data_IF_124956541796
#
_entry.id   IF_124956541796
#
_cell.length_a   1.000
_cell.length_b   1.000
_cell.length_c   1.000
_cell.angle_alpha   90.00
_cell.angle_beta   90.00
_cell.angle_gamma   90.00
#
_symmetry.space_group_name_H-M   'P 1'
#
loop_
_entity.id
_entity.type
_entity.pdbx_description
1 polymer ?
#
# COMPACT_ATOMS: atom_id res chain seq x y z
N UNK A 1 -18.73 -51.31 11.36
CA UNK A 1 -18.16 -50.73 10.28
C UNK A 1 -17.98 -49.28 10.95
N UNK A 2 -16.85 -48.96 10.70
CA UNK A 2 -16.87 -47.52 11.35
C UNK A 2 -16.62 -46.70 9.70
N UNK A 3 -17.47 -46.36 9.89
CA UNK A 3 -17.59 -45.14 8.63
C UNK A 3 -16.42 -43.96 9.06
N UNK A 4 -15.00 -44.00 8.06
CA UNK A 4 -14.77 -43.14 8.43
C UNK A 4 -14.87 -41.48 8.45
N UNK A 5 -15.10 -40.92 9.63
CA UNK A 5 -15.30 -39.70 9.56
C UNK A 5 -14.52 -38.49 9.10
N UNK A 6 -15.56 -38.47 7.81
CA UNK A 6 -14.41 -37.59 7.07
C UNK A 6 -13.97 -36.16 7.29
N UNK A 7 -13.00 -35.65 6.83
CA UNK A 7 -12.60 -34.72 7.36
C UNK A 7 -12.95 -33.30 7.26
N UNK A 8 -13.54 -32.69 8.50
CA UNK A 8 -14.27 -31.59 8.29
C UNK A 8 -13.15 -30.14 9.02
N UNK A 9 -13.72 -29.52 8.27
CA UNK A 9 -13.28 -28.17 8.62
C UNK A 9 -14.10 -27.17 8.72
N UNK A 10 -14.08 -26.39 9.86
CA UNK A 10 -15.04 -25.51 10.24
C UNK A 10 -14.14 -23.74 10.15
N UNK A 11 -15.35 -22.51 9.76
CA UNK A 11 -14.18 -21.40 9.59
C UNK A 11 -15.13 -20.35 10.48
N UNK A 12 -14.18 -20.18 11.37
CA UNK A 12 -15.55 -18.99 12.17
C UNK A 12 -14.83 -17.84 12.15
N UNK A 13 -13.87 -17.27 11.63
CA UNK A 13 -13.35 -15.64 11.43
C UNK A 13 -13.79 -14.88 10.54
N UNK A 14 -15.06 -14.88 10.40
CA UNK A 14 -15.60 -14.50 9.13
C UNK A 14 -17.10 -15.01 9.26
N UNK A 15 -17.96 -15.20 7.98
CA UNK A 15 -19.36 -15.95 7.81
C UNK A 15 -18.92 -17.28 8.33
N UNK A 16 -19.91 -18.04 8.92
CA UNK A 16 -19.60 -19.45 9.24
C UNK A 16 -19.87 -20.67 7.68
N UNK A 17 -18.44 -21.07 7.96
CA UNK A 17 -18.39 -21.89 6.53
C UNK A 17 -18.34 -23.36 7.08
N UNK A 18 -18.60 -24.24 6.28
CA UNK A 18 -18.80 -25.61 6.62
C UNK A 18 -17.94 -26.19 5.99
N UNK A 19 -16.75 -27.28 5.58
CA UNK A 19 -16.77 -28.23 4.62
C UNK A 19 -16.07 -29.50 5.44
N UNK A 20 -16.70 -30.63 4.34
CA UNK A 20 -16.62 -31.93 4.71
C UNK A 20 -15.73 -32.63 3.83
N UNK A 21 -14.10 -32.51 3.65
CA UNK A 21 -13.52 -33.43 2.72
C UNK A 21 -13.27 -32.32 1.40
N UNK A 22 -13.49 -31.37 1.97
CA UNK A 22 -13.25 -30.47 0.80
C UNK A 22 -14.52 -29.70 0.29
N UNK A 23 -15.87 -30.19 0.71
CA UNK A 23 -17.22 -30.27 -0.14
C UNK A 23 -17.67 -29.11 0.48
N UNK A 24 -18.27 -28.17 0.16
CA UNK A 24 -19.10 -26.92 1.03
C UNK A 24 -20.69 -27.77 1.31
N UNK A 25 -20.63 -27.64 3.09
CA UNK A 25 -21.98 -28.01 3.62
C UNK A 25 -22.75 -26.77 4.29
N UNK A 26 -23.94 -26.99 3.51
CA UNK A 26 -24.94 -25.90 4.27
C UNK A 26 -24.66 -25.56 5.71
N UNK A 27 -24.86 -23.90 6.06
CA UNK A 27 -24.51 -23.99 7.34
C UNK A 27 -26.39 -23.89 8.20
N UNK A 28 -26.10 -24.40 8.85
CA UNK A 28 -27.38 -24.64 9.83
C UNK A 28 -28.11 -23.33 10.32
N UNK A 29 -29.33 -22.89 10.76
CA UNK A 29 -30.09 -22.24 11.11
C UNK A 29 -29.55 -21.31 12.21
N UNK A 30 -30.07 -19.98 12.50
CA UNK A 30 -28.88 -19.21 13.40
C UNK A 30 -28.25 -19.84 14.55
N UNK A 31 -29.53 -20.23 15.38
CA UNK A 31 -28.97 -20.83 16.78
C UNK A 31 -28.16 -21.88 16.23
N UNK A 32 -28.58 -22.77 15.88
CA UNK A 32 -27.37 -24.20 15.83
C UNK A 32 -25.93 -23.58 15.04
N UNK A 33 -25.98 -22.94 14.34
CA UNK A 33 -24.96 -22.05 13.98
C UNK A 33 -24.45 -20.95 15.06
N UNK A 34 -24.57 -20.36 15.98
CA UNK A 34 -24.06 -19.66 16.89
C UNK A 34 -23.91 -21.12 18.25
N UNK A 35 -24.45 -22.61 18.49
CA UNK A 35 -24.20 -23.59 18.97
C UNK A 35 -23.00 -23.88 18.66
N UNK A 36 -23.01 -24.17 17.08
CA UNK A 36 -21.31 -24.23 16.70
C UNK A 36 -20.01 -23.34 16.66
N UNK A 37 -20.85 -22.20 16.29
CA UNK A 37 -19.48 -21.25 16.73
C UNK A 37 -18.81 -21.15 18.50
N UNK A 38 -19.93 -21.24 19.32
CA UNK A 38 -19.46 -21.46 20.79
C UNK A 38 -18.68 -22.75 20.90
N UNK A 39 -18.46 -23.83 20.70
CA UNK A 39 -17.94 -24.91 20.28
C UNK A 39 -16.77 -24.78 19.87
N UNK A 40 -16.28 -24.20 18.46
CA UNK A 40 -15.49 -23.81 17.59
C UNK A 40 -14.70 -22.78 18.82
N UNK A 41 -15.00 -21.87 19.66
CA UNK A 41 -14.13 -20.89 20.08
C UNK A 41 -14.07 -21.88 21.64
N UNK A 42 -14.32 -22.36 22.11
CA UNK A 42 -13.88 -23.02 23.09
C UNK A 42 -12.73 -23.87 23.05
N UNK A 43 -12.12 -24.38 22.26
CA UNK A 43 -11.42 -24.89 21.77
C UNK A 43 -11.41 -26.63 22.10
N UNK A 44 -10.41 -27.44 22.08
CA UNK A 44 -10.50 -28.77 22.55
C UNK A 44 -11.34 -29.00 24.37
N UNK A 45 -11.27 -28.02 24.75
CA UNK A 45 -11.62 -28.23 26.31
C UNK A 45 -13.43 -27.52 26.32
N UNK A 46 -13.87 -27.88 24.79
CA UNK A 46 -15.64 -27.60 24.94
C UNK A 46 -16.31 -26.59 25.96
N UNK A 47 -17.21 -27.31 26.19
CA UNK A 47 -18.20 -26.27 27.22
C UNK A 47 -19.27 -27.14 28.05
N UNK A 48 -19.42 -27.15 29.12
CA UNK A 48 -20.28 -27.58 30.61
C UNK A 48 -21.24 -27.20 29.23
N UNK A 49 -22.68 -27.78 29.67
CA UNK A 49 -24.05 -27.15 29.40
C UNK A 49 -24.16 -25.64 29.97
N UNK A 50 -24.44 -25.77 30.87
CA UNK A 50 -24.62 -24.15 31.29
C UNK A 50 -23.89 -22.88 31.12
N UNK A 51 -22.38 -23.46 30.76
CA UNK A 51 -21.58 -22.05 29.71
C UNK A 51 -21.80 -22.22 28.01
N UNK A 52 -22.79 -23.30 27.68
CA UNK A 52 -23.02 -22.87 26.38
C UNK A 52 -24.62 -22.59 26.22
N UNK A 53 -25.26 -22.33 27.09
CA UNK A 53 -26.45 -21.76 26.92
C UNK A 53 -26.16 -20.49 27.46
N UNK A 54 -25.45 -20.01 28.51
CA UNK A 54 -25.19 -18.93 28.45
C UNK A 54 -23.78 -18.04 27.26
N UNK A 55 -23.91 -18.92 26.41
CA UNK A 55 -22.69 -18.17 24.84
C UNK A 55 -23.58 -18.12 23.87
N UNK A 56 -24.56 -18.31 23.77
CA UNK A 56 -25.51 -18.23 22.80
C UNK A 56 -26.74 -17.11 22.93
N UNK A 57 -26.80 -16.10 22.15
CA UNK A 57 -27.83 -14.91 22.43
C UNK A 57 -28.74 -15.12 21.61
N UNK A 58 -29.53 -14.05 22.01
CA UNK A 58 -30.40 -13.66 20.67
C UNK A 58 -29.70 -12.44 20.24
N UNK A 59 -30.28 -11.23 19.33
CA UNK A 59 -29.59 -10.61 18.99
C UNK A 59 -29.37 -9.45 19.74
N UNK A 60 -30.78 -8.88 20.81
CA UNK A 60 -30.63 -8.56 21.77
C UNK A 60 -29.57 -9.03 22.91
N UNK A 61 -28.67 -9.77 22.84
CA UNK A 61 -28.13 -9.80 23.99
C UNK A 61 -28.54 -10.90 24.98
N UNK A 62 -29.95 -11.13 25.03
CA UNK A 62 -30.34 -12.45 26.29
C UNK A 62 -30.20 -13.62 25.99
N UNK A 63 -29.93 -14.59 26.49
CA UNK A 63 -29.72 -16.00 26.29
C UNK A 63 -30.96 -16.42 25.55
N UNK A 64 -30.41 -17.03 24.14
CA UNK A 64 -31.30 -17.38 23.42
C UNK A 64 -31.74 -18.80 23.59
N UNK A 65 -31.14 -19.62 24.29
CA UNK A 65 -31.84 -21.14 25.33
C UNK A 65 -31.76 -21.01 26.59
N UNK A 66 -32.72 -21.50 27.51
CA UNK A 66 -32.45 -21.47 28.59
C UNK A 66 -32.57 -22.83 29.55
N UNK A 67 -33.16 -23.91 28.17
CA UNK A 67 -33.19 -25.13 28.85
C UNK A 67 -32.82 -26.35 27.90
N UNK A 68 -31.72 -27.37 28.68
CA UNK A 68 -30.77 -28.35 28.04
C UNK A 68 -31.56 -28.95 26.84
N UNK A 69 -33.06 -29.37 27.17
CA UNK A 69 -33.53 -30.10 26.04
C UNK A 69 -33.58 -29.48 24.75
N UNK A 70 -33.46 -28.16 24.50
CA UNK A 70 -33.44 -27.07 23.51
C UNK A 70 -32.29 -27.22 22.88
N UNK A 71 -30.88 -26.99 23.84
CA UNK A 71 -29.63 -27.23 23.24
C UNK A 71 -29.52 -28.55 22.34
N UNK A 72 -29.74 -29.47 23.24
CA UNK A 72 -29.86 -31.31 22.95
C UNK A 72 -30.32 -31.48 21.31
N UNK A 73 -31.32 -30.21 21.40
CA UNK A 73 -31.94 -30.89 19.73
C UNK A 73 -31.35 -30.16 19.01
N UNK A 74 -30.62 -29.05 19.00
CA UNK A 74 -30.03 -28.01 18.06
C UNK A 74 -28.34 -28.65 18.08
N UNK A 75 -27.93 -29.55 19.21
CA UNK A 75 -26.53 -30.63 18.82
C UNK A 75 -26.99 -32.11 18.05
N UNK A 76 -28.43 -32.62 18.16
CA UNK A 76 -28.98 -33.68 17.32
C UNK A 76 -29.25 -32.95 15.82
N UNK A 77 -29.84 -32.09 15.61
CA UNK A 77 -29.71 -31.30 14.10
C UNK A 77 -28.63 -30.88 13.40
N UNK A 78 -27.28 -30.49 14.30
CA UNK A 78 -25.74 -30.49 14.32
C UNK A 78 -24.79 -31.51 13.88
N UNK A 79 -25.67 -32.85 14.17
CA UNK A 79 -25.09 -34.00 14.19
C UNK A 79 -26.00 -34.31 12.90
N UNK A 80 -27.15 -34.44 12.76
CA UNK A 80 -27.87 -34.79 11.17
C UNK A 80 -27.30 -34.64 10.27
N UNK A 81 -26.39 -33.31 10.20
CA UNK A 81 -25.73 -32.83 9.11
C UNK A 81 -24.12 -33.00 8.71
N UNK A 82 -23.93 -34.54 10.08
CA UNK A 82 -22.99 -35.38 9.58
C UNK A 82 -21.36 -34.53 10.85
N UNK A 83 -21.73 -33.49 11.51
CA UNK A 83 -20.63 -33.13 12.05
C UNK A 83 -20.69 -33.92 13.52
N UNK A 84 -19.22 -34.11 13.31
CA UNK A 84 -18.49 -35.58 14.43
C UNK A 84 -18.99 -34.79 16.06
N UNK A 85 -19.68 -34.65 16.40
CA UNK A 85 -19.77 -34.02 17.59
C UNK A 85 -20.34 -35.11 18.47
N UNK A 86 -18.95 -35.68 19.90
CA UNK A 86 -19.66 -36.77 20.53
C UNK A 86 -20.56 -36.61 21.36
N UNK A 87 -20.97 -38.30 21.78
CA UNK A 87 -21.86 -37.44 23.01
C UNK A 87 -21.84 -36.77 23.70
N UNK A 88 -22.84 -36.57 24.47
CA UNK A 88 -22.55 -35.50 26.20
C UNK A 88 -22.12 -36.15 27.05
N UNK A 89 -20.85 -35.53 27.86
CA UNK A 89 -20.05 -36.15 28.48
C UNK A 89 -19.19 -37.03 28.48
N UNK A 90 -18.99 -37.13 26.67
CA UNK A 90 -17.89 -38.34 26.29
C UNK A 90 -16.36 -37.25 26.22
N UNK A 91 -16.69 -36.38 25.88
CA UNK A 91 -15.01 -35.69 25.90
C UNK A 91 -15.10 -34.44 27.28
N UNK A 92 -16.29 -33.85 27.54
CA UNK A 92 -15.99 -32.92 28.64
C UNK A 92 -16.98 -33.24 29.19
N UNK A 93 -16.55 -33.77 31.23
CA UNK A 93 -17.73 -33.58 32.53
C UNK A 93 -18.95 -33.04 31.62
N UNK A 94 -20.54 -33.37 31.86
CA UNK A 94 -21.25 -32.24 31.59
C UNK A 94 -21.49 -31.40 30.48
N UNK A 95 -20.72 -31.97 29.57
CA UNK A 95 -20.25 -30.72 28.27
C UNK A 95 -20.30 -31.50 26.73
N UNK A 96 -20.19 -30.78 25.76
CA UNK A 96 -20.22 -30.62 24.50
C UNK A 96 -18.54 -30.16 23.83
N UNK A 97 -17.55 -30.82 22.75
CA UNK A 97 -16.75 -30.12 22.31
C UNK A 97 -16.88 -30.56 21.01
N UNK A 98 -15.98 -29.99 20.37
CA UNK A 98 -15.48 -30.80 19.22
C UNK A 98 -14.25 -31.66 19.35
N UNK A 99 -14.00 -32.82 18.19
CA UNK A 99 -13.20 -33.95 18.60
C UNK A 99 -11.75 -33.10 17.81
N UNK A 100 -10.51 -33.44 17.97
CA UNK A 100 -9.24 -32.77 17.84
C UNK A 100 -9.07 -32.87 16.35
N UNK A 101 -9.88 -33.80 15.65
CA UNK A 101 -9.41 -34.29 14.00
C UNK A 101 -10.42 -33.03 13.12
N UNK A 102 -11.57 -32.28 14.09
CA UNK A 102 -11.95 -31.35 13.00
C UNK A 102 -11.20 -30.23 12.96
N UNK A 103 -10.94 -29.42 11.95
CA UNK A 103 -9.33 -28.49 11.54
C UNK A 103 -10.96 -26.91 11.87
N UNK A 104 -10.20 -26.23 12.79
CA UNK A 104 -11.12 -24.74 13.29
C UNK A 104 -10.05 -23.70 13.12
N UNK A 105 -10.11 -22.28 12.04
CA UNK A 105 -9.58 -21.40 11.75
C UNK A 105 -9.22 -20.78 12.99
N UNK A 106 -10.05 -20.35 13.88
CA UNK A 106 -10.00 -19.91 14.98
C UNK A 106 -8.54 -20.81 16.01
N UNK A 107 -8.45 -21.52 16.01
CA UNK A 107 -7.68 -22.79 16.56
C UNK A 107 -6.23 -22.70 15.89
N UNK A 108 -6.53 -22.93 14.59
CA UNK A 108 -4.97 -23.11 13.45
C UNK A 108 -4.09 -21.24 13.43
N UNK A 109 -5.14 -20.11 14.57
CA UNK A 109 -4.58 -18.80 14.11
C UNK A 109 -4.23 -18.60 15.80
N UNK A 110 -5.08 -18.99 16.57
CA UNK A 110 -4.59 -18.56 17.64
C UNK A 110 -3.04 -20.05 18.32
N UNK A 111 -2.82 -20.98 17.47
CA UNK A 111 -1.94 -21.87 18.19
C UNK A 111 -1.06 -21.62 16.68
N UNK A 112 -1.51 -20.84 15.99
CA UNK A 112 -0.21 -20.10 15.18
C UNK A 112 0.64 -19.40 15.51
N UNK A 113 -0.50 -18.21 16.23
CA UNK A 113 0.36 -16.81 16.92
C UNK A 113 1.22 -17.45 18.12
N UNK A 114 0.65 -17.87 18.85
CA UNK A 114 1.74 -18.42 19.75
C UNK A 114 2.68 -19.39 19.61
N UNK A 115 2.66 -19.83 18.64
CA UNK A 115 4.29 -20.91 18.06
C UNK A 115 5.13 -19.29 16.83
N UNK A 116 4.83 -18.32 17.02
CA UNK A 116 5.26 -17.40 16.01
C UNK A 116 6.93 -17.06 16.77
N UNK A 117 7.85 -17.07 16.52
CA UNK A 117 9.38 -16.82 16.96
C UNK A 117 9.27 -14.79 17.12
N UNK A 118 10.10 -14.30 17.77
CA UNK A 118 9.89 -12.94 18.14
C UNK A 118 10.30 -11.72 16.95
N UNK A 119 10.98 -12.37 16.43
CA UNK A 119 11.09 -12.24 14.57
C UNK A 119 10.57 -13.68 13.72
N UNK A 120 9.16 -12.98 13.42
CA UNK A 120 8.41 -14.20 12.38
C UNK A 120 8.50 -14.14 10.84
N UNK A 121 8.35 -15.04 10.35
CA UNK A 121 8.72 -15.39 9.06
C UNK A 121 7.37 -13.82 8.22
N UNK A 122 7.79 -13.22 7.07
CA UNK A 122 6.33 -12.53 6.38
C UNK A 122 5.36 -13.29 6.07
N UNK A 123 6.01 -14.24 5.22
CA UNK A 123 5.17 -15.27 4.54
C UNK A 123 3.83 -15.70 5.53
N UNK A 124 4.72 -16.55 6.94
CA UNK A 124 3.56 -17.00 8.29
C UNK A 124 3.00 -15.95 8.95
N UNK A 125 3.06 -14.89 9.23
CA UNK A 125 2.17 -13.86 9.46
C UNK A 125 1.17 -13.61 8.10
N UNK A 126 1.62 -13.69 7.05
CA UNK A 126 0.64 -13.38 5.98
C UNK A 126 -0.34 -14.53 6.04
N UNK A 127 -0.18 -15.65 5.94
CA UNK A 127 -0.82 -16.80 6.18
C UNK A 127 -1.66 -16.82 7.60
N UNK A 128 -1.36 -16.71 8.70
CA UNK A 128 -2.30 -16.02 10.21
C UNK A 128 -3.61 -14.95 9.75
N UNK A 129 -2.74 -14.13 8.98
CA UNK A 129 -3.97 -12.88 8.62
C UNK A 129 -5.12 -13.39 7.56
N UNK A 130 -4.58 -13.94 6.19
CA UNK A 130 -5.53 -14.60 5.76
C UNK A 130 -6.44 -15.44 6.09
N UNK A 131 -6.19 -16.27 7.52
CA UNK A 131 -7.58 -16.97 7.87
C UNK A 131 -8.97 -16.02 8.17
N UNK A 132 -8.72 -14.47 8.09
CA UNK A 132 -9.35 -13.52 8.36
C UNK A 132 -10.62 -13.25 7.54
N UNK A 133 -11.80 -13.47 7.39
CA UNK A 133 -12.54 -12.54 6.25
C UNK A 133 -13.17 -12.07 6.87
N UNK A 134 -13.79 -11.50 7.81
CA UNK A 134 -15.03 -10.39 8.17
C UNK A 134 -14.17 -10.48 10.00
N UNK A 135 -14.98 -8.77 10.76
CA UNK A 135 -14.83 -8.81 11.88
C UNK A 135 -16.18 -10.00 12.37
N UNK A 136 -15.31 -10.85 13.14
CA UNK A 136 -16.31 -12.37 13.69
C UNK A 136 -17.20 -11.85 14.68
N UNK A 137 -17.42 -10.63 15.29
CA UNK A 137 -18.06 -10.02 16.22
C UNK A 137 -19.41 -9.63 15.65
N UNK A 138 -19.01 -8.83 14.70
CA UNK A 138 -20.30 -8.21 13.73
C UNK A 138 -20.99 -9.30 13.20
N UNK A 139 -20.69 -10.40 12.61
CA UNK A 139 -21.19 -11.68 11.79
C UNK A 139 -21.68 -12.55 12.76
N UNK A 140 -21.00 -12.80 13.92
CA UNK A 140 -21.90 -13.88 14.70
C UNK A 140 -22.30 -13.48 16.22
N UNK A 141 -23.55 -12.31 15.97
CA UNK A 141 -23.97 -11.78 16.99
C UNK A 141 -24.94 -12.28 17.57
N UNK A 142 -25.13 -13.63 17.28
CA UNK A 142 -25.68 -14.48 18.75
C UNK A 142 -24.56 -15.14 19.35
N UNK A 143 -23.01 -15.01 19.53
CA UNK A 143 -22.40 -15.42 20.30
C UNK A 143 -21.97 -14.50 21.35
N UNK A 144 -21.98 -14.59 22.51
CA UNK A 144 -21.37 -13.94 23.50
C UNK A 144 -19.88 -12.95 23.66
N UNK A 145 -20.06 -11.57 23.54
CA UNK A 145 -18.29 -11.26 23.24
C UNK A 145 -17.07 -11.73 23.76
N UNK A 146 -17.74 -12.50 25.15
CA UNK A 146 -16.55 -13.17 25.93
C UNK A 146 -15.63 -14.40 25.13
N UNK A 147 -16.38 -14.72 24.57
CA UNK A 147 -16.17 -16.25 24.06
C UNK A 147 -14.43 -15.95 22.54
N UNK A 148 -14.83 -14.59 22.24
CA UNK A 148 -13.93 -14.00 21.08
C UNK A 148 -12.79 -13.78 21.55
N UNK A 149 -12.63 -13.47 23.36
CA UNK A 149 -11.74 -12.76 23.99
C UNK A 149 -9.69 -13.38 23.83
N UNK A 150 -10.13 -15.01 23.53
CA UNK A 150 -9.14 -15.68 23.27
C UNK A 150 -8.05 -15.07 21.86
N UNK A 151 -9.34 -15.44 20.77
CA UNK A 151 -9.13 -15.25 19.56
C UNK A 151 -8.76 -13.85 19.65
N UNK A 152 -9.02 -12.72 19.86
CA UNK A 152 -8.70 -11.73 19.89
C UNK A 152 -7.54 -10.92 20.92
N UNK A 153 -7.51 -11.59 21.96
CA UNK A 153 -6.07 -11.72 22.48
C UNK A 153 -4.52 -12.30 21.71
N UNK A 154 -5.17 -12.99 20.54
CA UNK A 154 -4.09 -13.67 19.87
C UNK A 154 -3.62 -12.85 18.63
N UNK A 155 -5.17 -12.20 18.07
CA UNK A 155 -5.43 -11.27 17.22
C UNK A 155 -3.68 -10.14 17.69
N UNK A 156 -3.90 -9.30 18.89
CA UNK A 156 -3.86 -8.36 19.56
C UNK A 156 -2.28 -8.08 19.85
N UNK A 157 -1.91 -10.10 19.57
CA UNK A 157 -0.16 -9.78 19.95
C UNK A 157 0.20 -10.32 18.48
N UNK A 158 -0.58 -10.67 18.34
CA UNK A 158 0.15 -10.55 16.19
C UNK A 158 0.44 -9.17 15.85
N UNK A 159 -0.94 -8.25 16.31
CA UNK A 159 -0.40 -6.94 15.70
C UNK A 159 0.73 -5.98 16.44
N UNK A 160 0.68 -6.24 17.51
CA UNK A 160 1.76 -5.82 18.30
C UNK A 160 2.75 -6.14 17.58
N UNK A 161 3.39 -7.72 17.39
CA UNK A 161 4.34 -8.55 16.72
C UNK A 161 4.69 -7.22 15.71
N UNK A 162 4.02 -7.62 14.51
CA UNK A 162 3.77 -6.87 13.11
C UNK A 162 4.31 -5.82 13.73
N UNK A 163 3.67 -4.66 14.31
CA UNK A 163 3.98 -3.51 14.31
C UNK A 163 5.39 -3.20 14.69
N UNK A 164 5.93 -3.92 16.09
CA UNK A 164 7.37 -3.84 16.48
C UNK A 164 8.60 -4.65 15.59
N UNK A 165 8.28 -5.06 14.81
CA UNK A 165 9.10 -5.82 13.68
C UNK A 165 9.34 -5.07 12.48
N UNK A 166 8.04 -3.93 12.06
CA UNK A 166 8.38 -2.99 10.91
C UNK A 166 7.58 -4.02 9.32
N UNK A 167 7.48 -5.25 10.22
CA UNK A 167 6.79 -6.01 8.71
C UNK A 167 5.25 -5.75 8.01
N UNK A 168 5.80 -5.22 6.62
CA UNK A 168 4.42 -5.19 5.88
C UNK A 168 4.38 -5.80 4.97
N UNK A 169 3.17 -6.37 4.62
CA UNK A 169 2.73 -6.86 3.65
C UNK A 169 1.17 -6.23 2.93
N UNK A 170 1.04 -6.59 1.42
CA UNK A 170 -0.63 -6.60 1.19
C UNK A 170 -1.65 -6.87 1.86
N UNK A 171 -1.39 -8.21 2.80
CA UNK A 171 -2.36 -9.52 3.28
C UNK A 171 -2.75 -8.65 4.78
N UNK A 172 -1.79 -7.79 5.09
CA UNK A 172 -2.02 -7.33 6.39
C UNK A 172 -2.83 -5.44 6.04
N UNK A 173 -2.68 -4.76 4.91
CA UNK A 173 -3.68 -3.79 4.99
C UNK A 173 -5.14 -4.31 4.23
N UNK A 174 -5.32 -5.23 4.24
CA UNK A 174 -6.82 -6.08 3.99
C UNK A 174 -7.05 -6.80 5.17
N UNK A 175 -6.41 -7.34 5.80
CA UNK A 175 -6.88 -7.49 7.14
C UNK A 175 -6.80 -6.33 8.25
N UNK A 176 -6.55 -5.06 8.08
CA UNK A 176 -6.46 -4.14 9.06
C UNK A 176 -7.82 -3.48 8.52
N UNK A 177 -7.77 -3.47 7.03
CA UNK A 177 -9.52 -2.98 6.96
C UNK A 177 -10.65 -4.00 6.88
N UNK A 178 -10.70 -5.28 7.40
CA UNK A 178 -11.64 -5.74 7.99
C UNK A 178 -12.16 -5.26 9.43
N UNK A 179 -11.54 -4.07 10.15
CA UNK A 179 -11.34 -3.64 11.46
C UNK A 179 -11.47 -2.31 11.40
N UNK A 180 -12.63 -1.32 10.60
CA UNK A 180 -12.38 0.06 10.97
C UNK A 180 -12.46 0.98 11.99
N UNK A 181 -12.91 0.27 12.89
CA UNK A 181 -13.85 0.80 13.84
C UNK A 181 -12.44 0.36 15.22
N UNK A 182 -11.69 -0.28 15.13
CA UNK A 182 -10.82 -0.97 15.77
C UNK A 182 -9.50 -0.10 16.60
N UNK A 183 -9.40 0.31 17.38
CA UNK A 183 -7.95 1.19 17.55
C UNK A 183 -6.64 0.64 17.78
N UNK A 184 -6.53 -0.90 17.92
CA UNK A 184 -5.33 -1.47 17.36
C UNK A 184 -4.39 -1.72 16.03
N UNK A 185 -5.98 -1.89 15.09
CA UNK A 185 -6.25 -1.36 13.87
C UNK A 185 -5.91 0.36 13.26
N UNK A 186 -6.17 0.89 14.27
CA UNK A 186 -5.82 2.21 13.76
C UNK A 186 -4.47 2.78 13.61
N UNK A 187 -3.10 2.57 14.20
CA UNK A 187 -1.66 2.95 14.18
C UNK A 187 -1.38 2.26 12.94
N UNK A 188 -2.06 1.13 12.40
CA UNK A 188 -1.43 0.12 11.19
C UNK A 188 -1.99 1.24 10.15
N UNK A 189 -3.43 1.30 10.04
CA UNK A 189 -3.99 1.92 8.74
C UNK A 189 -3.13 3.58 8.86
N UNK A 190 -2.56 4.41 9.66
CA UNK A 190 -1.95 4.94 9.62
C UNK A 190 -0.81 5.18 9.25
N UNK A 191 -0.02 3.94 9.24
CA UNK A 191 1.36 4.22 9.05
C UNK A 191 1.41 3.27 7.20
N UNK A 192 0.32 2.49 7.02
CA UNK A 192 0.02 2.08 5.74
C UNK A 192 -0.67 3.36 5.04
N UNK A 193 -1.42 4.61 5.22
CA UNK A 193 -1.85 5.08 4.58
C UNK A 193 -0.18 6.24 4.54
N UNK A 194 0.48 6.44 5.45
CA UNK A 194 1.94 6.86 5.01
C UNK A 194 2.83 6.32 3.98
N UNK A 195 2.92 4.70 4.25
CA UNK A 195 3.69 4.31 3.22
C UNK A 195 3.03 4.47 1.52
N UNK A 196 2.23 4.68 1.77
CA UNK A 196 1.37 4.51 0.28
C UNK A 196 1.41 5.87 0.13
N UNK A 197 1.98 6.55 0.80
CA UNK A 197 1.84 8.24 0.09
C UNK A 197 3.28 8.26 -0.43
N UNK A 198 2.91 8.86 -1.59
CA UNK A 198 4.00 9.05 -2.59
C UNK A 198 4.81 10.28 -1.47
N UNK A 199 6.53 10.51 -1.91
CA UNK A 199 7.37 10.94 -1.52
C UNK A 199 7.69 12.00 -1.79
N UNK A 200 7.47 13.37 -1.57
CA UNK A 200 7.74 13.89 -2.37
C UNK A 200 8.95 14.77 -1.93
N UNK A 201 10.03 15.17 -2.84
CA UNK A 201 11.29 16.69 -2.22
C UNK A 201 10.47 17.92 -2.47
N UNK A 202 10.27 18.98 -1.69
CA UNK A 202 10.00 20.28 -1.73
C UNK A 202 10.94 20.75 -0.95
N UNK A 203 11.82 21.89 -2.00
CA UNK A 203 12.42 23.03 -2.18
C UNK A 203 11.92 24.50 -2.19
N UNK A 204 11.95 24.98 -0.83
CA UNK A 204 11.35 26.37 -0.96
C UNK A 204 11.81 26.96 0.43
N UNK A 205 12.22 28.12 0.37
CA UNK A 205 13.02 28.65 0.87
C UNK A 205 12.00 29.94 1.88
N UNK A 206 11.16 30.26 1.53
CA UNK A 206 9.98 31.53 2.32
C UNK A 206 8.68 30.84 2.37
N UNK A 207 7.86 30.22 1.70
CA UNK A 207 7.12 29.28 1.60
C UNK A 207 6.83 28.08 2.22
N UNK A 208 7.52 27.24 2.63
CA UNK A 208 7.99 25.79 2.46
C UNK A 208 6.90 24.90 3.50
N UNK A 209 6.36 25.38 4.86
CA UNK A 209 5.23 25.43 5.31
C UNK A 209 3.92 25.26 4.86
N UNK A 210 4.09 26.15 4.38
CA UNK A 210 2.70 26.33 3.25
C UNK A 210 2.73 25.69 2.03
N UNK A 211 3.57 25.20 1.28
CA UNK A 211 3.99 24.52 0.08
C UNK A 211 3.38 23.19 0.70
N UNK A 212 4.30 22.38 1.98
CA UNK A 212 4.18 20.67 2.66
C UNK A 212 2.44 20.91 3.06
N UNK A 213 1.96 21.70 3.88
CA UNK A 213 0.69 22.45 4.38
C UNK A 213 -0.53 21.71 2.85
N UNK A 214 -0.30 22.23 1.73
CA UNK A 214 -0.93 22.83 0.17
C UNK A 214 -0.68 20.52 -0.21
N UNK A 215 0.60 20.06 0.37
CA UNK A 215 0.68 18.44 0.02
C UNK A 215 0.20 17.45 1.05
N UNK A 216 -0.97 17.79 1.99
CA UNK A 216 -1.46 16.71 3.15
C UNK A 216 -1.47 15.37 2.16
N UNK A 217 -1.67 14.97 1.52
CA UNK A 217 -1.27 13.56 1.07
C UNK A 217 -0.11 13.28 0.60
N UNK A 218 0.36 13.75 0.74
CA UNK A 218 2.17 12.99 0.46
C UNK A 218 2.62 13.09 1.43
N UNK A 219 4.13 12.28 1.72
CA UNK A 219 5.08 12.01 2.30
C UNK A 219 6.44 13.48 2.01
N UNK A 220 6.71 14.51 2.07
CA UNK A 220 7.09 15.28 1.94
C UNK A 220 8.69 15.27 2.41
N UNK A 221 9.77 15.34 2.18
CA UNK A 221 10.61 15.98 2.48
C UNK A 221 10.89 17.24 2.13
N UNK A 222 10.86 18.32 3.15
CA UNK A 222 10.96 19.90 2.97
C UNK A 222 12.75 19.84 3.02
N UNK A 223 12.79 20.86 2.31
CA UNK A 223 14.35 21.57 1.96
C UNK A 223 14.28 23.01 1.90
N UNK A 224 14.87 23.80 2.72
CA UNK A 224 15.11 24.96 2.89
C UNK A 224 15.95 25.58 2.41
N UNK A 225 15.94 25.78 1.28
CA UNK A 225 17.10 25.86 -0.15
C UNK A 225 18.37 25.09 -0.16
N UNK A 226 18.83 25.91 -1.32
CA UNK A 226 20.14 25.40 -2.01
C UNK A 226 21.28 24.14 -0.71
N UNK A 227 21.64 25.44 0.15
CA UNK A 227 22.94 24.80 0.82
C UNK A 227 22.31 23.10 1.71
N UNK A 228 21.22 23.56 2.54
CA UNK A 228 20.39 22.32 2.92
C UNK A 228 19.96 20.71 1.80
N UNK A 229 20.29 21.32 0.56
CA UNK A 229 19.88 20.28 -0.27
C UNK A 229 20.89 19.41 -0.40
N UNK A 230 22.05 20.14 -0.23
CA UNK A 230 23.91 19.61 -0.91
C UNK A 230 24.05 18.49 0.42
N UNK A 231 23.90 19.55 1.70
CA UNK A 231 23.72 18.52 3.37
C UNK A 231 22.97 17.58 2.69
N UNK A 232 22.00 16.89 2.15
CA UNK A 232 21.11 15.74 2.07
C UNK A 232 21.06 15.01 1.65
N UNK A 233 22.29 15.56 0.28
CA UNK A 233 22.45 14.25 -0.57
C UNK A 233 23.96 14.34 0.17
N UNK A 234 24.38 15.00 0.55
CA UNK A 234 25.98 14.34 1.12
C UNK A 234 25.60 13.32 2.61
N UNK A 235 24.63 13.65 3.35
CA UNK A 235 24.45 12.87 4.21
C UNK A 235 23.33 12.10 4.02
N UNK A 236 22.31 11.75 3.08
CA UNK A 236 21.55 10.94 2.81
C UNK A 236 21.15 10.80 1.73
N UNK A 237 21.85 10.50 1.28
CA UNK A 237 21.79 10.07 -0.34
C UNK A 237 20.75 9.01 -1.02
N UNK A 238 20.55 7.74 -0.14
CA UNK A 238 19.63 7.06 0.07
C UNK A 238 17.89 7.44 0.51
N UNK A 239 17.95 8.28 0.72
CA UNK A 239 16.51 9.13 0.88
C UNK A 239 15.35 9.80 -0.35
N UNK A 240 17.10 10.30 -0.95
CA UNK A 240 16.53 11.37 -2.33
C UNK A 240 16.36 10.17 -3.40
N UNK A 241 17.28 8.96 -3.55
CA UNK A 241 16.93 8.17 -4.35
C UNK A 241 15.69 7.32 -4.26
N UNK A 242 15.10 7.43 -3.00
CA UNK A 242 13.61 6.76 -3.23
C UNK A 242 12.19 8.10 -3.33
N UNK A 243 12.63 9.44 -3.72
CA UNK A 243 11.61 10.11 -3.98
C UNK A 243 11.09 9.65 -5.24
N UNK A 244 9.60 9.86 -5.22
CA UNK A 244 8.61 9.63 -6.29
C UNK A 244 8.57 11.27 -7.31
N UNK A 245 9.01 12.37 -6.97
CA UNK A 245 8.91 13.37 -7.54
C UNK A 245 9.28 14.67 -6.89
N UNK A 246 9.23 15.81 -7.57
CA UNK A 246 10.12 16.93 -6.74
C UNK A 246 9.32 18.20 -7.19
N UNK A 247 9.45 18.73 -6.29
CA UNK A 247 8.85 20.34 -6.37
C UNK A 247 9.92 21.64 -6.35
N UNK A 248 10.46 22.46 -6.64
CA UNK A 248 11.71 22.71 -6.64
C UNK A 248 11.54 24.47 -7.19
N UNK A 249 11.35 25.33 -6.06
CA UNK A 249 11.68 26.43 -6.15
C UNK A 249 12.71 27.21 -6.91
N UNK A 250 12.58 27.83 -8.13
CA UNK A 250 13.64 28.77 -9.03
C UNK A 250 14.35 29.37 -8.18
N UNK A 251 13.87 30.21 -7.19
CA UNK A 251 14.67 31.42 -6.65
C UNK A 251 14.46 30.52 -5.49
N UNK A 252 15.72 30.37 -4.51
CA UNK A 252 16.15 29.89 -3.40
C UNK A 252 17.09 30.89 -2.41
N UNK A 253 16.51 32.37 -3.07
CA UNK A 253 17.29 33.63 -2.02
C UNK A 253 16.64 34.72 -2.15
N UNK A 254 16.51 35.26 -1.15
CA UNK A 254 15.54 37.02 -0.74
C UNK A 254 15.62 37.61 -2.36
N UNK A 255 16.62 37.85 -3.39
CA UNK A 255 16.57 38.43 -4.23
C UNK A 255 15.97 38.24 -5.82
N UNK A 256 15.19 37.15 -5.73
CA UNK A 256 14.82 36.80 -6.93
C UNK A 256 15.48 36.60 -8.17
N UNK A 257 17.48 37.00 -8.45
CA UNK A 257 18.15 37.08 -9.42
C UNK A 257 18.96 35.83 -9.39
N UNK A 258 18.58 34.43 -8.80
CA UNK A 258 18.86 33.53 -8.77
C UNK A 258 18.29 32.72 -9.29
N UNK A 259 19.22 31.07 -9.56
CA UNK A 259 18.26 30.11 -10.74
C UNK A 259 18.29 29.05 -10.02
N UNK A 260 19.25 28.99 -8.63
CA UNK A 260 19.46 28.19 -7.71
C UNK A 260 18.74 26.70 -7.46
N UNK A 261 17.51 26.84 -7.65
CA UNK A 261 16.44 25.20 -7.79
C UNK A 261 17.05 24.62 -9.60
N UNK A 262 17.28 25.29 -10.44
CA UNK A 262 17.79 24.73 -11.78
C UNK A 262 19.19 24.08 -11.26
N UNK A 263 19.99 24.55 -9.94
CA UNK A 263 20.97 23.36 -10.38
C UNK A 263 20.78 21.85 -9.22
N UNK A 264 19.38 21.87 -8.66
CA UNK A 264 18.91 20.80 -7.92
C UNK A 264 18.18 19.73 -8.86
N UNK A 265 17.52 20.88 -9.98
CA UNK A 265 16.46 19.96 -11.06
C UNK A 265 17.61 19.37 -11.99
N UNK A 266 18.94 19.81 -12.15
CA UNK A 266 20.17 19.28 -13.18
C UNK A 266 20.36 17.76 -12.19
N UNK A 267 20.82 18.28 -10.95
CA UNK A 267 21.37 16.90 -10.44
C UNK A 267 20.23 15.58 -10.04
N UNK A 268 19.22 16.15 -9.79
CA UNK A 268 18.15 14.85 -9.83
C UNK A 268 18.13 14.33 -11.60
N UNK A 269 18.09 15.16 -12.35
CA UNK A 269 18.20 14.74 -14.04
C UNK A 269 19.10 14.12 -14.27
N UNK A 270 20.09 14.43 -13.84
CA UNK A 270 21.59 12.99 -14.20
C UNK A 270 21.49 11.98 -13.23
N UNK A 271 21.43 12.24 -12.00
CA UNK A 271 21.77 11.11 -10.87
C UNK A 271 20.48 10.22 -10.46
N UNK A 272 18.94 10.14 -10.68
CA UNK A 272 18.05 9.81 -10.81
C UNK A 272 16.66 9.33 -11.55
N UNK A 273 16.14 8.84 -11.80
CA UNK A 273 14.95 9.08 -12.44
C UNK A 273 12.95 9.58 -11.69
N UNK A 274 13.86 10.50 -10.71
CA UNK A 274 12.89 11.26 -9.83
C UNK A 274 12.31 12.61 -10.71
N UNK A 275 11.26 12.21 -11.54
CA UNK A 275 10.40 13.39 -11.82
C UNK A 275 10.33 14.63 -11.06
N UNK A 276 10.73 16.17 -11.97
CA UNK A 276 10.85 17.28 -11.28
C UNK A 276 9.68 18.39 -12.08
N UNK A 277 9.27 19.15 -11.32
CA UNK A 277 8.70 20.70 -11.91
C UNK A 277 9.06 21.53 -11.07
N UNK A 278 9.37 23.03 -11.98
CA UNK A 278 9.83 23.91 -11.10
C UNK A 278 8.72 25.03 -10.67
N UNK A 279 8.93 25.24 -9.10
CA UNK A 279 7.60 26.91 -8.98
C UNK A 279 8.42 28.50 -9.39
N UNK A 280 7.76 29.31 -9.98
CA UNK A 280 8.35 30.39 -9.71
C UNK A 280 7.29 31.84 -9.75
N UNK A 281 8.21 32.57 -9.36
CA UNK A 281 7.01 34.10 -9.39
C UNK A 281 7.32 35.15 -10.31
N UNK A 282 8.39 34.46 -11.60
CA UNK A 282 9.00 35.61 -12.29
C UNK A 282 9.07 34.37 -13.58
N UNK A 283 8.49 34.12 -14.21
CA UNK A 283 8.66 33.66 -15.58
C UNK A 283 9.92 34.35 -16.58
N UNK A 284 11.03 33.86 -16.88
CA UNK A 284 12.06 34.36 -17.60
C UNK A 284 11.74 35.21 -18.90
N UNK A 285 11.87 36.77 -18.67
CA UNK A 285 11.71 37.61 -19.56
C UNK A 285 12.41 36.90 -21.16
N UNK A 286 11.06 37.38 -22.30
CA UNK A 286 11.59 36.98 -23.98
C UNK A 286 10.79 36.05 -24.07
N UNK A 287 10.56 35.59 -25.32
CA UNK A 287 9.82 33.73 -26.08
C UNK A 287 9.12 33.00 -25.43
N UNK A 288 8.52 33.44 -24.53
CA UNK A 288 7.94 33.00 -23.18
C UNK A 288 7.78 31.13 -23.41
N UNK A 289 7.48 30.81 -24.51
CA UNK A 289 6.76 29.56 -25.03
C UNK A 289 8.55 28.70 -25.14
N UNK A 290 8.97 29.22 -26.10
CA UNK A 290 10.47 28.62 -26.77
C UNK A 290 11.60 28.51 -25.77
N UNK A 291 11.46 29.47 -24.67
CA UNK A 291 12.62 29.73 -23.26
C UNK A 291 12.24 28.25 -22.32
N UNK A 292 10.64 28.38 -22.13
CA UNK A 292 10.23 27.41 -21.55
C UNK A 292 10.19 26.10 -21.78
N UNK A 293 10.40 25.38 -22.94
CA UNK A 293 10.46 24.25 -23.52
C UNK A 293 11.87 23.83 -23.40
N UNK A 294 13.08 24.92 -23.91
CA UNK A 294 14.22 24.68 -23.87
C UNK A 294 14.83 24.47 -22.01
N UNK A 295 14.17 25.24 -21.22
CA UNK A 295 14.42 24.82 -20.07
C UNK A 295 13.90 23.53 -19.50
N UNK A 296 12.68 23.19 -20.12
CA UNK A 296 11.96 21.77 -19.31
C UNK A 296 12.86 20.71 -19.72
N UNK A 297 13.03 20.93 -21.41
CA UNK A 297 13.86 20.08 -21.90
C UNK A 297 15.39 19.62 -21.29
N UNK A 298 16.22 20.69 -21.29
CA UNK A 298 17.58 20.76 -20.31
C UNK A 298 17.47 20.17 -19.00
N UNK A 299 16.25 20.43 -18.10
CA UNK A 299 16.84 20.38 -16.60
C UNK A 299 15.74 19.07 -16.27
N UNK A 300 14.85 18.18 -17.47
CA UNK A 300 13.76 17.63 -17.43
C UNK A 300 12.85 17.61 -16.04
N UNK A 301 12.30 18.96 -16.33
CA UNK A 301 11.20 19.11 -16.42
C UNK A 301 9.59 18.98 -16.94
N UNK A 302 9.09 18.11 -15.83
CA UNK A 302 7.58 18.25 -16.18
C UNK A 302 6.66 19.44 -16.45
N UNK A 303 6.95 20.09 -15.73
CA UNK A 303 6.18 21.66 -16.07
C UNK A 303 7.27 22.46 -15.03
N UNK A 304 6.84 24.17 -15.38
CA UNK A 304 7.31 25.40 -14.88
C UNK A 304 5.74 25.79 -14.14
N UNK A 305 5.94 26.18 -12.80
CA UNK A 305 4.90 26.45 -11.76
C UNK A 305 4.59 28.14 -11.38
N UNK A 306 3.30 28.71 -12.11
CA UNK A 306 3.29 30.20 -11.62
C UNK A 306 3.09 30.09 -10.17
N UNK A 307 3.68 30.53 -8.95
CA UNK A 307 3.26 30.38 -8.30
C UNK A 307 2.03 31.47 -7.86
N UNK A 308 2.03 32.68 -8.97
CA UNK A 308 1.02 33.85 -8.39
C UNK A 308 1.39 34.87 -8.28
N UNK A 309 0.89 36.17 -8.58
CA UNK A 309 0.99 37.55 -7.72
C UNK A 309 0.73 37.70 -6.01
N UNK A 310 -0.19 37.24 -5.92
CA UNK A 310 -0.97 37.66 -4.75
C UNK A 310 -1.21 36.21 -3.94
N UNK A 311 -0.81 35.48 -4.41
CA UNK A 311 -0.25 34.52 -3.21
C UNK A 311 -0.32 32.65 -3.97
N UNK A 312 0.14 32.76 -2.99
CA UNK A 312 0.64 30.50 -3.75
C UNK A 312 -0.58 29.84 -4.07
N UNK A 313 -0.40 30.07 -5.79
CA UNK A 313 -1.39 28.87 -6.17
C UNK A 313 -1.28 27.44 -5.66
N UNK A 314 -2.19 26.94 -4.73
CA UNK A 314 -2.32 26.04 -4.21
C UNK A 314 -3.01 24.68 -5.24
N UNK A 315 -3.88 24.76 -6.22
CA UNK A 315 -4.17 24.04 -7.19
C UNK A 315 -3.12 23.85 -8.48
N UNK A 316 -2.39 25.23 -8.69
CA UNK A 316 -1.33 24.50 -9.41
C UNK A 316 -0.27 23.54 -8.61
N UNK A 317 -0.41 23.78 -7.88
CA UNK A 317 0.90 22.97 -6.79
C UNK A 317 0.53 21.50 -7.08
N UNK A 318 -0.84 21.23 -6.25
CA UNK A 318 -1.36 20.24 -6.17
C UNK A 318 -1.37 19.19 -7.92
N UNK A 319 -1.71 20.05 -8.46
CA UNK A 319 -2.05 19.32 -9.68
C UNK A 319 -0.71 18.81 -10.33
N UNK A 320 0.29 19.31 -9.79
CA UNK A 320 1.79 19.19 -10.33
C UNK A 320 2.56 18.09 -9.52
N UNK A 321 2.14 17.77 -7.92
CA UNK A 321 2.49 16.40 -7.44
C UNK A 321 1.92 15.70 -8.12
N UNK A 322 0.41 15.89 -8.48
CA UNK A 322 -0.27 14.30 -9.37
C UNK A 322 0.48 14.18 -10.37
N UNK A 323 0.95 14.89 -11.23
CA UNK A 323 1.59 15.02 -12.92
C UNK A 323 2.96 13.91 -12.40
N UNK A 324 3.78 14.53 -11.05
CA UNK A 324 4.70 13.84 -10.78
C UNK A 324 4.43 12.44 -10.61
N UNK A 325 3.59 12.29 -9.59
CA UNK A 325 3.49 10.79 -8.59
C UNK A 325 2.65 10.27 -9.16
N UNK A 326 1.53 10.15 -9.66
CA UNK A 326 0.45 9.93 -9.89
C UNK A 326 0.79 8.48 -11.15
N UNK A 327 0.22 7.58 -10.83
CA UNK A 327 -0.11 6.30 -11.80
C UNK A 327 -0.95 6.36 -13.32
N UNK A 328 -1.92 7.42 -13.31
CA UNK A 328 -2.30 7.26 -14.10
C UNK A 328 -1.70 7.38 -15.46
N UNK A 329 -2.23 6.80 -16.85
CA UNK A 329 -1.64 6.78 -17.98
C UNK A 329 -1.27 8.03 -18.16
N UNK A 330 -2.17 9.20 -18.23
CA UNK A 330 -1.75 10.62 -18.84
C UNK A 330 -0.05 11.45 -18.17
N UNK A 331 -0.59 11.15 -16.86
CA UNK A 331 0.59 11.49 -16.06
C UNK A 331 1.98 10.80 -16.29
N UNK A 332 1.66 9.41 -16.67
CA UNK A 332 2.99 8.37 -16.72
C UNK A 332 3.35 8.93 -18.16
N UNK A 333 2.76 9.43 -19.40
CA UNK A 333 3.08 9.76 -20.10
C UNK A 333 3.98 10.52 -20.46
N UNK A 334 3.47 11.94 -19.86
CA UNK A 334 4.08 13.06 -19.49
C UNK A 334 5.54 13.04 -19.03
N UNK A 335 5.48 12.81 -17.89
CA UNK A 335 6.71 12.00 -17.73
C UNK A 335 8.04 11.49 -18.77
N UNK A 336 7.05 10.73 -19.48
CA UNK A 336 7.86 9.94 -20.73
C UNK A 336 8.33 10.62 -21.54
N UNK A 337 7.82 11.33 -21.52
CA UNK A 337 7.77 12.71 -22.94
C UNK A 337 8.96 13.45 -22.78
N UNK A 338 8.56 13.88 -21.39
CA UNK A 338 10.13 15.12 -20.70
C UNK A 338 11.17 13.83 -20.57
N UNK A 339 10.96 13.28 -20.43
CA UNK A 339 12.55 11.93 -20.35
C UNK A 339 12.88 11.92 -21.83
N UNK A 340 12.19 11.47 -22.76
CA UNK A 340 12.86 12.03 -24.49
C UNK A 340 13.21 13.33 -24.75
N UNK A 341 12.30 14.19 -24.53
CA UNK A 341 12.72 15.38 -24.60
C UNK A 341 14.59 16.09 -23.98
N UNK A 342 14.61 15.45 -22.87
CA UNK A 342 15.99 15.94 -21.97
C UNK A 342 17.09 15.17 -23.00
N UNK A 343 16.81 13.65 -23.02
CA UNK A 343 18.21 13.07 -23.52
C UNK A 343 18.58 13.13 -25.24
N UNK A 344 17.30 14.18 -25.89
CA UNK A 344 17.18 14.40 -26.86
C UNK A 344 17.81 15.92 -26.67
N UNK A 345 17.77 17.07 -25.94
CA UNK A 345 18.39 17.95 -25.78
C UNK A 345 20.08 17.86 -25.95
N UNK A 346 20.20 16.95 -25.02
CA UNK A 346 21.39 16.66 -24.31
C UNK A 346 22.68 16.04 -25.43
N UNK A 347 21.69 15.32 -26.01
CA UNK A 347 22.58 14.97 -27.16
C UNK A 347 23.04 15.17 -28.39
N UNK A 348 21.85 16.79 -29.00
CA UNK A 348 21.78 17.84 -29.79
C UNK A 348 23.45 18.17 -29.16
N UNK A 349 23.14 19.02 -27.88
CA UNK A 349 24.31 19.75 -27.53
C UNK A 349 25.51 18.99 -27.68
N UNK A 350 25.92 17.74 -26.93
CA UNK A 350 27.07 16.67 -27.61
C UNK A 350 27.19 16.81 -28.76
N UNK A 351 26.26 16.72 -29.81
CA UNK A 351 26.69 15.79 -31.13
C UNK A 351 26.82 17.96 -32.61
N UNK A 352 26.51 18.83 -31.22
CA UNK A 352 26.46 20.52 -32.54
C UNK A 352 28.36 20.90 -32.76
N UNK A 353 29.09 20.25 -32.00
CA UNK A 353 30.61 21.02 -32.12
C UNK A 353 31.51 20.25 -31.70
N UNK A 354 32.56 20.11 -32.52
CA UNK A 354 32.62 20.52 -34.11
C UNK A 354 31.28 19.70 -34.79
N UNK A 355 30.98 20.27 -36.06
CA UNK A 355 30.31 19.39 -36.87
C UNK A 355 31.04 18.53 -37.67
N UNK A 356 30.96 17.30 -37.94
CA UNK A 356 31.12 16.82 -38.80
C UNK A 356 29.90 16.02 -39.46
N UNK A 357 30.34 15.19 -41.02
CA UNK A 357 29.81 14.13 -41.82
C UNK A 357 29.27 13.04 -40.38
N UNK A 358 29.74 12.34 -39.26
CA UNK A 358 29.57 11.56 -38.64
C UNK A 358 28.92 12.05 -37.59
N UNK A 359 29.28 13.38 -36.97
CA UNK A 359 27.68 13.81 -36.06
C UNK A 359 26.34 14.54 -36.58
N UNK A 360 26.40 14.29 -37.45
CA UNK A 360 25.47 14.92 -38.51
C UNK A 360 24.45 13.83 -38.51
N UNK A 361 25.11 12.62 -38.99
CA UNK A 361 24.59 11.25 -39.17
C UNK A 361 24.09 10.65 -37.61
N UNK A 362 24.75 11.02 -36.75
CA UNK A 362 24.36 10.42 -34.95
C UNK A 362 23.09 11.39 -34.86
N UNK A 363 23.08 12.97 -34.87
CA UNK A 363 22.14 13.31 -34.86
C UNK A 363 20.92 13.45 -35.56
N UNK A 364 20.75 12.85 -37.01
CA UNK A 364 19.78 12.18 -37.75
C UNK A 364 19.58 11.04 -36.85
N UNK A 365 19.99 10.31 -36.46
CA UNK A 365 19.90 9.14 -35.87
C UNK A 365 18.96 9.06 -34.59
N UNK A 366 19.80 10.24 -33.78
CA UNK A 366 18.62 10.74 -32.91
C UNK A 366 17.41 11.10 -32.58
N UNK A 367 17.36 11.83 -33.87
CA UNK A 367 16.27 12.18 -34.04
C UNK A 367 15.00 11.56 -34.38
N UNK A 368 15.28 10.63 -35.48
CA UNK A 368 14.25 9.13 -35.79
C UNK A 368 14.16 8.76 -34.56
N UNK A 369 14.89 8.46 -33.36
CA UNK A 369 14.71 7.24 -32.92
C UNK A 369 13.66 7.96 -31.35
N UNK A 370 13.82 9.55 -31.35
CA UNK A 370 13.41 10.45 -30.50
C UNK A 370 11.95 10.33 -31.48
N UNK A 371 11.83 10.51 -32.42
CA UNK A 371 10.70 10.29 -32.80
C UNK A 371 9.71 8.94 -33.24
N UNK A 372 10.27 8.00 -32.85
CA UNK A 372 9.86 6.65 -32.53
C UNK A 372 9.41 6.62 -31.07
N UNK A 373 10.35 6.51 -29.86
CA UNK A 373 9.82 6.73 -28.63
C UNK A 373 8.75 7.42 -28.21
N UNK A 374 8.42 9.21 -28.87
CA UNK A 374 7.62 9.91 -28.88
C UNK A 374 6.23 9.15 -29.54
N UNK A 375 6.40 8.35 -30.72
CA UNK A 375 5.00 7.68 -31.24
C UNK A 375 4.47 6.96 -30.26
N UNK A 376 5.32 6.06 -30.06
CA UNK A 376 4.86 5.18 -28.80
C UNK A 376 4.08 6.11 -27.67
N UNK A 377 4.71 6.78 -27.13
CA UNK A 377 4.34 7.65 -25.64
C UNK A 377 3.25 8.01 -26.32
N UNK A 378 2.59 8.15 -27.68
CA UNK A 378 1.57 9.14 -27.65
C UNK A 378 -0.03 7.76 -28.07
N UNK A 379 0.59 6.74 -29.04
CA UNK A 379 -0.12 6.06 -29.52
C UNK A 379 -0.17 4.70 -28.85
N UNK A 380 0.89 4.17 -28.51
CA UNK A 380 1.42 2.78 -28.22
C UNK A 380 0.95 1.99 -26.49
N UNK A 381 1.08 1.14 -26.14
CA UNK A 381 0.42 0.38 -24.57
C UNK A 381 1.52 1.60 -23.76
N UNK A 382 1.33 0.90 -22.58
CA UNK A 382 2.15 2.38 -21.65
C UNK A 382 3.44 1.34 -21.59
N UNK A 383 3.31 0.15 -21.59
CA UNK A 383 4.59 -1.01 -21.31
C UNK A 383 5.23 -0.86 -22.70
N UNK A 384 5.25 -0.50 -23.79
CA UNK A 384 5.85 -0.38 -24.85
C UNK A 384 6.41 1.00 -24.80
N UNK A 385 5.52 2.12 -25.22
CA UNK A 385 6.25 3.49 -24.84
C UNK A 385 6.97 3.56 -23.41
N UNK A 386 6.88 2.65 -22.42
CA UNK A 386 8.27 2.67 -21.27
C UNK A 386 9.28 2.12 -21.85
N UNK A 387 9.12 0.74 -22.34
CA UNK A 387 9.97 0.21 -23.27
C UNK A 387 11.01 1.01 -23.82
N UNK A 388 10.13 1.89 -25.00
CA UNK A 388 10.77 2.59 -26.19
C UNK A 388 12.15 3.60 -25.39
N UNK A 389 11.22 4.35 -24.45
CA UNK A 389 11.98 5.67 -24.02
C UNK A 389 13.20 5.10 -23.05
N UNK A 390 13.13 3.68 -22.44
CA UNK A 390 14.35 3.42 -21.38
C UNK A 390 15.28 3.11 -22.43
N UNK A 391 14.98 2.39 -23.52
CA UNK A 391 15.95 2.52 -24.84
C UNK A 391 16.61 3.28 -25.68
N UNK A 392 15.29 4.66 -25.49
CA UNK A 392 16.11 5.36 -26.23
C UNK A 392 17.55 6.36 -25.11
N UNK A 393 16.95 6.77 -24.34
CA UNK A 393 17.50 7.57 -22.37
C UNK A 393 18.65 6.60 -22.67
N UNK A 394 18.46 5.25 -22.63
CA UNK A 394 20.23 4.92 -22.15
C UNK A 394 21.28 5.05 -23.52
N UNK A 395 20.64 4.90 -24.77
CA UNK A 395 21.59 5.40 -25.33
C UNK A 395 21.94 6.54 -26.04
N UNK A 396 21.12 7.76 -25.66
CA UNK A 396 21.40 9.08 -25.53
C UNK A 396 21.61 9.89 -24.55
N UNK A 397 21.78 9.87 -23.40
CA UNK A 397 21.58 10.31 -21.91
C UNK A 397 23.00 10.86 -21.98
N UNK A 398 23.35 12.06 -20.95
CA UNK A 398 24.83 12.51 -20.55
C UNK A 398 25.60 11.03 -20.07
N UNK A 399 26.56 10.73 -20.15
CA UNK A 399 27.18 9.94 -20.08
C UNK A 399 27.93 10.41 -18.22
N UNK A 400 27.88 9.86 -17.60
CA UNK A 400 28.96 9.85 -16.50
C UNK A 400 29.94 10.66 -16.56
N UNK A 401 30.46 11.89 -16.32
CA UNK A 401 31.42 12.77 -16.17
C UNK A 401 31.70 13.77 -17.79
N UNK A 402 30.40 13.84 -18.47
CA UNK A 402 30.34 14.74 -19.49
C UNK A 402 29.77 15.86 -19.63
N UNK A 403 29.46 16.39 -17.91
CA UNK A 403 28.98 17.50 -17.77
C UNK A 403 29.72 19.10 -17.99
N UNK A 404 29.18 19.70 -19.34
CA UNK A 404 29.80 20.96 -19.87
C UNK A 404 29.84 22.17 -18.77
N UNK A 405 31.17 22.09 -18.01
CA UNK A 405 31.30 22.69 -17.16
C UNK A 405 31.50 24.58 -17.95
#
# INVERSE_FOLDING_TARGET
MSESAGLWRIRVLGPLELTRDGDPVAAPGPIPSAVLTALALAGRRGLHVRELLGSVTTRSGEPAMRLRNTLERHISDLRRLGLPIPKYGSLVTEGYALPPDVAVDAWEFSAGVAALPPVPAPRRVAELLALWAEDPRSVHVRVAPRRWDRVIRARDQLLRLVESTGLGSPELADFVALFPSDPACAALRDRFARQARKRLLVVEDQNLSLVVSALDGYDCLPVAGRDAWYELVNSRREDVLRLDGALIDLHLTDGYRDEQGLDIAEWLADHTATPAALMTMAPPAGDLVEGTQVQRARYRLTQIIYKGRDGLDVTGIRNAARVLTSDEDRHVRARLHTSVAWARFHAQERLATPPTDRTRRRLQECEREAEAALREVRAGDLRQAQSAVREFVDRWQPREGSVLR
#
